data_IF_066170984926
#
_entry.id   IF_066170984926
#
_cell.length_a   1.000
_cell.length_b   1.000
_cell.length_c   1.000
_cell.angle_alpha   90.00
_cell.angle_beta   90.00
_cell.angle_gamma   90.00
#
_symmetry.space_group_name_H-M   'P 1'
#
loop_
_entity.id
_entity.type
_entity.pdbx_description
1 polymer ?
#
# COMPACT_ATOMS: atom_id res chain seq x y z
N UNK A 1 2.91 -1.00 -21.84
CA UNK A 1 2.01 0.01 -21.69
C UNK A 1 2.66 0.94 -22.10
N UNK A 2 2.01 1.71 -23.43
CA UNK A 2 2.60 3.23 -24.41
C UNK A 2 2.81 4.39 -23.57
N UNK A 3 3.74 5.22 -24.01
CA UNK A 3 3.54 6.82 -23.42
C UNK A 3 2.43 7.21 -23.75
N UNK A 4 1.64 7.09 -25.11
CA UNK A 4 0.54 7.65 -25.53
C UNK A 4 -0.77 7.45 -24.46
N UNK A 5 -0.31 6.12 -23.89
CA UNK A 5 -2.04 5.37 -23.17
C UNK A 5 -1.80 5.95 -21.56
N UNK A 6 -0.55 6.51 -21.18
CA UNK A 6 -0.23 7.08 -19.84
C UNK A 6 -0.75 8.60 -20.34
N UNK A 7 -0.30 8.88 -21.14
CA UNK A 7 -0.50 10.61 -21.22
C UNK A 7 -2.74 11.12 -21.45
N UNK A 8 -2.92 9.94 -21.94
CA UNK A 8 -4.42 9.47 -22.04
C UNK A 8 -4.84 9.57 -20.68
N UNK A 9 -4.26 8.71 -19.40
CA UNK A 9 -5.20 8.38 -18.16
C UNK A 9 -4.75 9.50 -17.33
N UNK A 10 -3.57 10.29 -18.23
CA UNK A 10 -3.04 11.71 -17.02
C UNK A 10 -4.08 12.58 -17.35
N UNK A 11 -4.53 13.15 -18.36
CA UNK A 11 -4.50 14.25 -19.09
C UNK A 11 -6.31 14.26 -19.51
N UNK A 12 -7.18 13.31 -19.54
CA UNK A 12 -8.41 12.82 -20.08
C UNK A 12 -9.11 12.32 -18.82
N UNK A 13 -8.41 11.33 -17.66
CA UNK A 13 -9.54 10.87 -17.27
C UNK A 13 -8.78 10.97 -15.58
N UNK A 14 -9.57 10.72 -14.53
CA UNK A 14 -9.59 10.68 -13.06
C UNK A 14 -8.47 9.99 -12.62
N UNK A 15 -7.48 9.36 -13.37
CA UNK A 15 -6.49 8.37 -12.91
C UNK A 15 -5.87 9.19 -11.68
N UNK A 16 -5.52 10.30 -11.62
CA UNK A 16 -4.62 10.66 -10.13
C UNK A 16 -5.08 10.73 -9.17
N UNK A 17 -6.75 11.41 -9.37
CA UNK A 17 -7.15 11.33 -8.50
C UNK A 17 -7.83 9.76 -7.58
N UNK A 18 -8.32 8.86 -9.04
CA UNK A 18 -8.53 7.66 -8.38
C UNK A 18 -7.09 7.02 -7.70
N UNK A 19 -6.17 7.06 -7.64
CA UNK A 19 -5.05 7.03 -7.00
C UNK A 19 -4.62 6.82 -5.88
N UNK A 20 -5.08 8.16 -5.66
CA UNK A 20 -5.26 8.91 -4.36
C UNK A 20 -6.31 8.15 -3.29
N UNK A 21 -7.73 8.20 -4.24
CA UNK A 21 -8.86 7.57 -3.67
C UNK A 21 -8.44 6.01 -3.09
N UNK A 22 -8.06 5.72 -4.02
CA UNK A 22 -7.46 4.41 -3.54
C UNK A 22 -6.68 3.84 -2.72
N UNK A 23 -5.76 4.81 -2.81
CA UNK A 23 -4.56 4.56 -1.31
C UNK A 23 -4.90 4.56 -0.12
N UNK A 24 -6.14 5.96 -0.10
CA UNK A 24 -7.09 6.02 1.03
C UNK A 24 -7.91 4.77 1.66
N UNK A 25 -8.68 4.60 0.66
CA UNK A 25 -9.61 2.85 0.99
C UNK A 25 -8.50 2.04 1.67
N UNK A 26 -7.47 2.02 0.82
CA UNK A 26 -6.69 0.62 1.28
C UNK A 26 -6.50 1.24 2.95
N UNK A 27 -6.22 1.92 3.45
CA UNK A 27 -5.92 2.83 4.57
C UNK A 27 -7.19 2.61 5.42
N UNK A 28 -7.97 3.15 5.02
CA UNK A 28 -9.24 3.23 5.76
C UNK A 28 -9.89 1.50 6.70
N UNK A 29 -9.48 0.69 4.83
CA UNK A 29 -9.80 -0.98 5.17
C UNK A 29 -8.79 -1.39 6.18
N UNK A 30 -7.54 -1.12 5.98
CA UNK A 30 -6.50 -1.74 7.41
C UNK A 30 -7.08 -1.04 8.60
N UNK A 31 -7.33 0.16 8.83
CA UNK A 31 -8.15 0.68 10.21
C UNK A 31 -9.43 0.04 10.57
N UNK A 32 -10.16 -0.73 9.66
CA UNK A 32 -11.28 -1.09 10.07
C UNK A 32 -10.84 -2.38 10.37
N UNK A 33 -10.12 -3.29 9.81
CA UNK A 33 -9.56 -4.02 9.92
C UNK A 33 -9.20 -4.81 11.67
N UNK A 34 -7.87 -3.65 11.82
CA UNK A 34 -7.59 -3.80 12.98
C UNK A 34 -8.61 -3.47 14.12
N UNK A 35 -9.54 -3.14 14.18
CA UNK A 35 -10.81 -2.37 15.03
C UNK A 35 -11.31 -3.85 15.44
N UNK A 36 -11.81 -4.29 14.00
CA UNK A 36 -12.42 -5.70 14.33
C UNK A 36 -11.38 -7.16 14.68
N UNK A 37 -10.52 -6.63 14.17
CA UNK A 37 -9.80 -7.83 14.81
C UNK A 37 -9.72 -7.64 16.50
N UNK A 38 -9.16 -6.44 16.58
CA UNK A 38 -9.02 -6.25 18.14
C UNK A 38 -10.48 -6.77 18.86
N UNK A 39 -11.89 -6.39 18.18
CA UNK A 39 -13.28 -5.98 18.79
C UNK A 39 -13.36 -7.72 19.19
N UNK A 40 -13.17 -8.88 18.09
CA UNK A 40 -13.15 -10.16 17.71
C UNK A 40 -12.19 -10.93 18.62
N UNK A 41 -11.25 -10.39 19.71
CA UNK A 41 -10.22 -11.04 20.24
C UNK A 41 -9.36 -11.56 19.81
N UNK A 42 -8.68 -11.15 18.25
CA UNK A 42 -8.29 -11.36 16.98
C UNK A 42 -6.44 -10.87 17.25
N UNK A 43 -6.50 -10.01 17.88
CA UNK A 43 -5.41 -9.23 17.92
C UNK A 43 -5.13 -8.33 19.66
N UNK A 44 -4.35 -8.31 20.43
CA UNK A 44 -4.24 -7.33 21.30
C UNK A 44 -3.30 -6.25 21.22
N UNK A 45 -3.52 -5.81 19.97
CA UNK A 45 -2.75 -4.55 19.75
C UNK A 45 -3.41 -3.92 18.58
N UNK A 46 -3.66 -2.38 18.84
CA UNK A 46 -4.10 -1.33 17.69
C UNK A 46 -2.58 -1.24 16.25
N UNK A 47 -2.11 -2.31 15.60
CA UNK A 47 -1.30 -1.91 14.98
C UNK A 47 -1.64 -2.11 13.15
N UNK A 48 -2.34 -0.95 12.94
CA UNK A 48 -3.02 -0.94 11.65
C UNK A 48 -2.28 -1.42 10.70
N UNK A 49 -0.64 -1.38 10.47
CA UNK A 49 0.50 -1.90 9.47
C UNK A 49 0.30 -3.11 9.31
N UNK A 50 -0.37 -3.96 10.19
CA UNK A 50 -0.31 -5.47 10.35
C UNK A 50 -1.31 -5.88 9.31
N UNK A 51 -2.19 -5.00 8.91
CA UNK A 51 -3.50 -5.09 7.67
C UNK A 51 -3.59 -4.35 6.79
N UNK A 52 -2.54 -3.46 6.36
CA UNK A 52 -2.42 -2.68 5.32
C UNK A 52 -1.96 -3.84 4.07
N UNK A 53 -3.18 -4.25 3.13
CA UNK A 53 -2.39 -4.86 1.85
C UNK A 53 -1.16 -4.07 1.43
N UNK A 54 -0.49 -5.23 0.97
CA UNK A 54 1.20 -4.73 0.17
C UNK A 54 0.93 -5.00 -1.54
N UNK A 55 -0.03 -3.95 -2.20
CA UNK A 55 0.28 -3.52 -3.47
C UNK A 55 1.37 -3.27 -4.07
N UNK A 56 2.10 -3.96 -4.74
CA UNK A 56 2.78 -3.53 -6.06
C UNK A 56 2.35 -2.14 -6.81
N UNK A 57 3.49 -1.52 -7.01
CA UNK A 57 3.51 0.45 -8.10
C UNK A 57 2.26 -0.29 -8.78
N UNK A 58 2.91 -1.40 -9.78
CA UNK A 58 2.34 -1.76 -10.88
C UNK A 58 0.60 -2.15 -10.67
N UNK A 59 0.03 -2.98 -9.83
CA UNK A 59 -1.00 -3.54 -9.23
C UNK A 59 -1.90 -2.34 -8.61
N UNK A 60 -1.44 -1.07 -7.95
CA UNK A 60 -2.00 0.14 -7.70
C UNK A 60 -2.41 0.70 -8.85
N UNK A 61 -1.24 0.99 -9.64
CA UNK A 61 -2.11 1.69 -11.58
C UNK A 61 -2.67 0.55 -12.89
N UNK A 62 -2.76 -0.77 -12.43
CA UNK A 62 -3.67 -1.37 -13.15
C UNK A 62 -5.20 -0.84 -12.14
N UNK A 63 -5.58 -0.88 -10.81
CA UNK A 63 -6.66 -1.02 -10.40
C UNK A 63 -7.75 0.43 -11.00
N UNK A 64 -6.21 1.31 -10.36
CA UNK A 64 -6.92 3.09 -10.37
C UNK A 64 -7.42 3.44 -12.21
N UNK A 65 -6.64 2.69 -13.39
CA UNK A 65 -6.97 2.92 -14.60
C UNK A 65 -8.02 2.34 -15.10
N UNK A 66 -8.46 1.29 -13.98
CA UNK A 66 -9.84 0.72 -14.54
C UNK A 66 -10.94 1.71 -13.93
N UNK A 67 -10.89 2.31 -12.80
CA UNK A 67 -11.89 3.00 -11.98
C UNK A 67 -11.83 4.07 -13.23
N UNK A 68 -10.68 4.61 -13.51
CA UNK A 68 -10.81 6.17 -13.51
C UNK A 68 -11.53 5.81 -15.44
N UNK A 69 -11.00 4.90 -15.79
CA UNK A 69 -11.62 4.75 -17.11
C UNK A 69 -13.28 4.03 -16.92
N UNK A 70 -13.40 3.55 -16.03
CA UNK A 70 -15.26 3.30 -15.51
C UNK A 70 -15.76 4.73 -15.21
N UNK A 71 -15.43 5.70 -14.69
CA UNK A 71 -15.74 6.67 -14.14
C UNK A 71 -15.87 7.76 -15.45
N UNK A 72 -15.00 7.69 -16.60
CA UNK A 72 -14.49 8.06 -17.87
C UNK A 72 -16.25 8.21 -18.35
N UNK A 73 -16.38 6.83 -19.05
CA UNK A 73 -16.86 5.87 -19.64
C UNK A 73 -18.51 6.12 -19.02
N UNK A 74 -18.79 6.18 -17.72
CA UNK A 74 -20.11 6.91 -17.18
C UNK A 74 -20.58 7.70 -17.15
N UNK A 75 -19.54 8.77 -16.80
CA UNK A 75 -19.89 10.59 -17.01
C UNK A 75 -20.00 10.42 -18.54
N UNK A 76 -19.29 9.96 -19.23
CA UNK A 76 -20.04 10.25 -20.90
C UNK A 76 -21.08 9.35 -21.39
N UNK A 77 -21.34 8.41 -20.46
CA UNK A 77 -22.75 8.02 -20.89
C UNK A 77 -23.63 8.48 -20.45
N UNK A 78 -23.73 9.28 -19.31
CA UNK A 78 -24.71 9.87 -18.64
C UNK A 78 -25.22 11.42 -19.30
N UNK A 79 -23.72 12.04 -19.95
CA UNK A 79 -24.06 13.00 -20.50
C UNK A 79 -24.42 12.86 -22.04
N UNK A 80 -24.83 11.53 -22.50
CA UNK A 80 -24.92 11.21 -23.57
C UNK A 80 -26.98 10.24 -23.72
N UNK A 81 -27.30 9.97 -22.32
CA UNK A 81 -28.67 9.80 -22.23
C UNK A 81 -29.59 10.85 -22.80
N UNK A 82 -29.95 10.79 -23.57
CA UNK A 82 -31.29 11.64 -23.97
C UNK A 82 -30.94 12.28 -25.49
N UNK A 83 -29.53 12.18 -26.07
CA UNK A 83 -28.84 12.00 -27.09
C UNK A 83 -28.62 10.49 -28.23
N UNK A 84 -28.03 10.68 -29.40
CA UNK A 84 -27.93 9.23 -29.55
C UNK A 84 -26.83 8.63 -28.89
N UNK A 85 -26.83 7.86 -28.55
CA UNK A 85 -25.65 7.03 -27.15
C UNK A 85 -24.50 6.12 -27.89
N UNK A 86 -24.97 6.04 -29.58
CA UNK A 86 -24.03 5.57 -30.54
C UNK A 86 -23.05 6.35 -30.78
N UNK A 87 -23.81 7.96 -31.06
CA UNK A 87 -22.33 8.91 -31.26
C UNK A 87 -21.86 9.35 -30.23
N UNK A 88 -22.05 8.88 -28.77
CA UNK A 88 -21.17 9.22 -27.75
C UNK A 88 -20.32 8.39 -27.76
N UNK A 89 -20.71 7.20 -27.74
CA UNK A 89 -19.51 6.02 -27.84
C UNK A 89 -18.65 6.46 -29.20
N UNK A 90 -19.19 6.84 -29.92
CA UNK A 90 -17.87 7.15 -31.38
C UNK A 90 -16.90 8.37 -30.60
N UNK A 91 -17.51 9.70 -30.49
CA UNK A 91 -16.85 10.48 -29.96
C UNK A 91 -15.86 10.24 -28.73
N UNK A 92 -16.43 9.38 -27.75
CA UNK A 92 -15.56 8.54 -26.47
C UNK A 92 -14.22 8.01 -27.33
N UNK A 93 -14.49 7.02 -28.37
CA UNK A 93 -13.52 6.17 -28.88
C UNK A 93 -12.87 7.05 -29.86
N UNK A 94 -12.87 8.03 -30.64
CA UNK A 94 -12.05 8.63 -31.52
C UNK A 94 -10.93 9.58 -30.31
N UNK A 95 -11.33 10.62 -29.01
CA UNK A 95 -10.37 10.80 -28.15
C UNK A 95 -9.52 9.47 -27.57
N UNK A 96 -9.95 8.53 -27.65
CA UNK A 96 -9.18 7.33 -26.69
C UNK A 96 -8.07 6.50 -27.72
N UNK A 97 -6.78 5.94 -26.72
CA UNK A 97 -5.88 5.30 -27.91
C UNK A 97 -6.54 3.99 -28.27
N UNK A 98 -6.40 3.49 -29.27
CA UNK A 98 -6.86 2.24 -29.85
C UNK A 98 -6.93 0.62 -28.89
N UNK A 99 -5.45 0.96 -27.95
CA UNK A 99 -5.56 0.08 -26.92
C UNK A 99 -6.70 0.03 -25.64
N UNK A 100 -7.60 0.83 -25.81
CA UNK A 100 -8.51 0.81 -25.06
C UNK A 100 -9.83 0.47 -25.35
N UNK A 101 -10.19 0.72 -26.42
CA UNK A 101 -11.72 0.88 -27.51
C UNK A 101 -12.15 -0.51 -27.21
N UNK A 102 -11.45 -1.69 -26.80
CA UNK A 102 -12.55 -2.86 -26.37
C UNK A 102 -13.10 -2.64 -24.66
N UNK A 103 -12.35 -2.06 -23.98
CA UNK A 103 -12.78 -1.95 -22.71
C UNK A 103 -13.56 -0.53 -22.63
N UNK A 104 -13.69 0.40 -23.34
CA UNK A 104 -14.33 1.33 -23.23
C UNK A 104 -15.19 0.92 -23.80
N UNK A 105 -15.96 0.03 -24.65
CA UNK A 105 -16.90 -0.47 -25.50
C UNK A 105 -17.65 -1.87 -24.27
N UNK A 106 -17.05 -2.39 -23.49
CA UNK A 106 -17.24 -3.32 -22.42
C UNK A 106 -17.99 -2.46 -21.36
N UNK A 107 -17.08 -1.20 -20.72
CA UNK A 107 -17.82 -0.88 -20.10
C UNK A 107 -18.94 0.31 -20.59
N UNK A 108 -18.74 0.50 -21.54
CA UNK A 108 -20.45 1.52 -22.00
C UNK A 108 -21.67 0.50 -22.32
N UNK A 109 -21.38 -0.75 -22.31
CA UNK A 109 -22.69 -1.91 -22.14
C UNK A 109 -22.86 -1.94 -21.09
N UNK A 110 -22.14 -2.05 -19.76
CA UNK A 110 -22.95 -1.83 -18.43
C UNK A 110 -23.60 -0.51 -18.25
N UNK A 111 -23.01 0.53 -18.90
CA UNK A 111 -23.29 2.00 -18.09
C UNK A 111 -25.15 1.66 -19.17
N UNK A 112 -25.45 0.99 -20.68
CA UNK A 112 -26.73 1.40 -21.08
C UNK A 112 -27.52 0.06 -20.73
N UNK A 113 -27.10 -0.80 -19.72
CA UNK A 113 -27.85 -1.80 -19.26
C UNK A 113 -28.93 -1.30 -17.63
N UNK A 114 -28.06 -0.30 -17.48
CA UNK A 114 -28.88 0.86 -16.38
C UNK A 114 -27.86 -0.29 -15.04
N UNK A 115 -26.72 -1.05 -14.91
CA UNK A 115 -25.97 -1.68 -14.25
C UNK A 115 -25.14 -0.93 -13.68
N UNK A 116 -24.39 0.19 -13.64
CA UNK A 116 -23.91 0.67 -13.48
C UNK A 116 -23.86 1.37 -12.49
N UNK A 117 -22.79 0.98 -11.57
CA UNK A 117 -22.59 1.51 -9.92
C UNK A 117 -21.68 2.47 -10.05
N UNK A 118 -21.16 2.96 -8.63
CA UNK A 118 -19.75 3.99 -9.08
C UNK A 118 -19.06 2.82 -8.57
N UNK A 119 -18.44 1.89 -8.51
CA UNK A 119 -17.58 0.89 -8.67
C UNK A 119 -18.00 0.20 -10.22
N UNK A 120 -16.84 -0.07 -10.86
CA UNK A 120 -16.40 -0.90 -11.96
C UNK A 120 -16.90 -2.45 -11.71
N UNK A 121 -17.87 -3.61 -12.21
CA UNK A 121 -17.81 -4.63 -11.75
C UNK A 121 -16.93 -5.33 -11.34
N UNK A 122 -17.11 -6.56 -10.55
CA UNK A 122 -16.03 -7.04 -10.20
C UNK A 122 -15.53 -7.96 -10.82
N UNK A 123 -15.81 -8.75 -12.19
CA UNK A 123 -15.60 -9.32 -12.67
C UNK A 123 -14.39 -8.76 -13.83
N UNK A 124 -14.39 -7.12 -13.76
CA UNK A 124 -13.25 -6.65 -14.12
C UNK A 124 -11.82 -6.79 -13.85
N UNK A 125 -12.13 -6.58 -12.45
CA UNK A 125 -10.79 -6.91 -11.92
C UNK A 125 -10.48 -8.55 -11.81
N UNK A 126 -11.37 -9.31 -11.93
CA UNK A 126 -10.73 -11.01 -12.19
C UNK A 126 -10.46 -10.72 -13.26
N UNK A 127 -10.36 -9.84 -14.26
CA UNK A 127 -9.59 -10.36 -15.65
C UNK A 127 -8.43 -9.68 -15.75
N UNK A 128 -8.26 -8.62 -14.60
CA UNK A 128 -6.63 -8.09 -14.48
C UNK A 128 -6.07 -8.78 -13.86
N UNK A 129 -6.44 -9.94 -12.67
CA UNK A 129 -5.77 -10.69 -12.06
C UNK A 129 -5.36 -9.90 -10.93
N UNK A 130 -6.28 -8.87 -10.03
CA UNK A 130 -5.73 -8.03 -9.13
C UNK A 130 -6.38 -8.64 -7.80
N UNK A 131 -5.93 -9.54 -6.73
CA UNK A 131 -6.45 -10.51 -6.19
C UNK A 131 -7.50 -9.34 -4.80
N UNK A 132 -6.95 -8.32 -4.82
CA UNK A 132 -6.95 -7.28 -3.60
C UNK A 132 -7.93 -6.93 -3.30
N UNK A 133 -8.95 -6.91 -4.42
CA UNK A 133 -10.87 -6.57 -4.49
C UNK A 133 -11.64 -7.60 -4.60
N UNK A 134 -11.01 -9.18 -4.91
CA UNK A 134 -11.95 -9.97 -4.65
C UNK A 134 -12.75 -10.01 -3.60
N UNK A 135 -13.83 -10.68 -3.38
CA UNK A 135 -14.79 -10.59 -2.36
C UNK A 135 -14.51 -11.69 -1.11
N UNK A 136 -13.13 -11.61 -0.77
CA UNK A 136 -12.62 -12.55 0.52
C UNK A 136 -12.92 -11.66 1.91
N UNK A 137 -14.00 -13.10 2.33
CA UNK A 137 -14.51 -12.30 3.78
C UNK A 137 -13.09 -11.54 4.75
N UNK A 138 -13.89 -10.86 5.59
CA UNK A 138 -12.81 -9.61 5.89
C UNK A 138 -12.12 -10.58 7.35
N UNK A 139 -13.03 -11.59 7.86
CA UNK A 139 -11.95 -12.75 8.87
C UNK A 139 -11.25 -13.74 8.37
N UNK A 140 -11.10 -14.02 6.92
CA UNK A 140 -10.16 -14.62 6.18
C UNK A 140 -8.71 -13.45 5.97
N UNK A 141 -9.48 -12.23 5.54
CA UNK A 141 -8.55 -11.14 4.99
C UNK A 141 -7.42 -10.86 6.24
N UNK A 142 -7.94 -10.53 7.14
CA UNK A 142 -7.16 -10.27 8.61
C UNK A 142 -6.69 -11.01 9.12
N UNK A 143 -7.04 -12.25 8.80
CA UNK A 143 -5.75 -13.54 9.35
C UNK A 143 -4.58 -13.66 8.26
N UNK A 144 -5.15 -14.00 7.05
CA UNK A 144 -3.93 -13.79 6.10
C UNK A 144 -2.88 -12.18 5.89
N UNK A 145 -3.32 -11.60 6.20
CA UNK A 145 -2.23 -10.12 6.28
C UNK A 145 -1.59 -10.33 7.51
N UNK A 146 -2.28 -10.69 8.76
CA UNK A 146 -1.14 -10.80 9.78
C UNK A 146 -0.60 -11.96 10.31
N UNK A 147 -0.74 -12.90 9.54
CA UNK A 147 0.62 -14.03 9.04
C UNK A 147 1.51 -13.67 7.84
N UNK A 148 1.12 -12.70 6.86
CA UNK A 148 2.02 -12.31 6.32
C UNK A 148 2.76 -11.23 7.18
N UNK A 149 2.74 -10.13 7.74
CA UNK A 149 3.08 -8.97 8.82
C UNK A 149 3.55 -10.17 9.65
N UNK A 150 3.26 -10.67 10.37
CA UNK A 150 4.01 -11.77 11.53
C UNK A 150 5.57 -12.24 10.76
N UNK A 151 4.97 -13.12 9.37
CA UNK A 151 6.66 -13.27 8.69
C UNK A 151 7.77 -12.52 7.98
N UNK A 152 6.83 -11.47 7.69
CA UNK A 152 7.89 -10.28 7.50
C UNK A 152 9.16 -9.80 8.50
N UNK A 153 8.13 -9.91 9.59
CA UNK A 153 8.26 -9.72 10.79
C UNK A 153 9.63 -10.37 11.39
N UNK A 154 9.45 -11.86 11.75
CA UNK A 154 10.08 -12.60 11.58
C UNK A 154 11.43 -12.92 10.78
N UNK A 155 11.37 -12.90 9.22
CA UNK A 155 12.16 -12.71 8.59
C UNK A 155 13.00 -11.54 9.06
N UNK A 156 12.85 -10.44 9.14
CA UNK A 156 13.64 -8.87 9.50
C UNK A 156 14.09 -9.13 10.66
N UNK A 157 13.82 -10.07 11.38
CA UNK A 157 14.13 -10.06 12.72
C UNK A 157 15.57 -10.86 12.70
N UNK A 158 15.33 -11.75 11.90
CA UNK A 158 16.56 -13.33 12.12
C UNK A 158 17.51 -12.35 10.67
N UNK A 159 17.46 -11.71 9.74
CA UNK A 159 17.73 -11.08 8.94
C UNK A 159 18.99 -10.23 10.08
N UNK A 160 18.44 -9.55 10.84
CA UNK A 160 18.88 -8.42 11.46
C UNK A 160 19.50 -9.14 13.23
N UNK A 161 19.86 -10.52 13.53
CA UNK A 161 19.90 -11.41 14.80
C UNK A 161 21.26 -10.89 15.17
N UNK A 162 21.90 -10.41 14.80
CA UNK A 162 23.29 -10.06 15.16
C UNK A 162 23.37 -9.03 15.88
N UNK A 163 22.78 -8.05 15.04
CA UNK A 163 22.92 -6.44 15.56
C UNK A 163 21.59 -6.76 16.53
N UNK A 164 20.58 -7.18 16.58
CA UNK A 164 19.27 -7.34 18.12
C UNK A 164 20.68 -8.23 19.40
N UNK A 165 21.51 -8.74 18.92
CA UNK A 165 21.90 -9.73 20.06
C UNK A 165 23.39 -8.66 20.67
N UNK A 166 24.22 -7.84 19.94
CA UNK A 166 24.76 -6.40 20.21
C UNK A 166 24.03 -5.66 21.10
N UNK A 167 22.95 -5.12 20.55
CA UNK A 167 21.78 -4.59 21.69
C UNK A 167 21.46 -5.05 22.89
N UNK A 168 21.51 -6.17 23.00
CA UNK A 168 21.06 -6.73 24.21
C UNK A 168 22.24 -7.37 25.28
N UNK A 169 23.65 -7.28 24.46
CA UNK A 169 24.52 -7.28 25.25
C UNK A 169 25.10 -6.09 25.87
N UNK A 170 24.73 -4.80 25.04
CA UNK A 170 25.13 -3.27 25.14
C UNK A 170 23.64 -3.12 26.57
N UNK A 171 22.57 -3.86 26.82
CA UNK A 171 21.64 -3.75 27.84
C UNK A 171 22.39 -4.22 29.00
N UNK A 172 22.91 -5.49 28.67
CA UNK A 172 23.10 -6.05 30.01
C UNK A 172 24.40 -6.30 30.95
N UNK A 173 25.57 -5.37 30.06
CA UNK A 173 27.02 -5.04 30.69
C UNK A 173 26.78 -3.71 31.18
N UNK A 174 26.76 -3.72 32.45
CA UNK A 174 26.35 -2.80 33.11
C UNK A 174 28.06 -2.02 33.00
N UNK A 175 29.36 -2.18 32.82
CA UNK A 175 30.18 -1.80 32.86
C UNK A 175 30.87 -0.89 31.72
N UNK A 176 29.83 -1.29 30.61
CA UNK A 176 30.19 -1.11 29.40
C UNK A 176 29.64 0.77 29.14
N UNK A 177 30.41 1.24 29.15
CA UNK A 177 30.47 2.71 28.74
C UNK A 177 30.72 2.92 27.31
N UNK A 178 29.63 3.17 26.14
CA UNK A 178 30.12 3.60 24.80
C UNK A 178 28.88 3.19 24.27
N UNK A 179 29.12 3.14 23.09
CA UNK A 179 28.11 2.87 21.85
C UNK A 179 28.60 1.72 20.90
N UNK A 180 27.80 0.78 20.43
CA UNK A 180 27.68 0.16 19.35
C UNK A 180 27.35 0.80 18.06
N UNK A 181 28.22 0.73 17.03
CA UNK A 181 28.09 1.30 15.85
C UNK A 181 27.66 0.14 14.76
N UNK A 182 26.43 0.26 13.97
CA UNK A 182 25.51 -0.94 12.88
C UNK A 182 26.58 -0.55 11.67
N UNK A 183 26.27 -1.59 11.02
CA UNK A 183 26.70 -1.00 9.43
C UNK A 183 25.67 -0.39 8.73
N UNK A 184 26.46 0.42 8.25
CA UNK A 184 25.69 1.45 6.84
C UNK A 184 24.89 0.86 5.86
N UNK A 185 25.44 -0.35 5.52
CA UNK A 185 24.39 -1.36 4.36
C UNK A 185 23.22 -1.34 4.84
N UNK A 186 22.64 -1.11 6.09
CA UNK A 186 21.46 -1.27 6.72
C UNK A 186 20.08 -0.78 5.99
N UNK A 187 19.42 -1.06 5.34
CA UNK A 187 18.14 -0.39 4.33
C UNK A 187 17.19 0.04 5.45
N UNK A 188 16.60 1.24 4.57
CA UNK A 188 16.03 1.97 5.63
C UNK A 188 15.05 1.45 6.25
N UNK A 189 14.30 0.32 6.04
CA UNK A 189 13.20 -0.08 6.90
C UNK A 189 14.51 -0.78 8.14
N UNK A 190 15.16 -1.60 7.93
CA UNK A 190 15.88 -1.79 8.97
C UNK A 190 16.45 -1.16 9.91
N UNK A 191 16.99 -0.03 9.67
CA UNK A 191 17.34 0.89 10.85
C UNK A 191 16.06 1.44 11.37
N UNK A 192 15.24 1.58 10.80
CA UNK A 192 13.74 2.22 11.34
C UNK A 192 13.38 0.74 12.55
N UNK A 193 13.35 -0.57 12.20
CA UNK A 193 13.18 -1.10 12.91
C UNK A 193 14.32 -1.00 14.33
N UNK A 194 15.53 -1.37 14.27
CA UNK A 194 16.50 -0.69 15.23
C UNK A 194 16.35 0.44 15.81
N UNK A 195 16.46 1.55 15.84
CA UNK A 195 15.34 2.74 16.31
C UNK A 195 14.44 2.31 16.95
N UNK A 196 13.24 1.66 16.57
CA UNK A 196 12.23 1.22 17.97
C UNK A 196 12.62 0.40 18.65
N UNK A 197 13.40 -0.85 18.53
CA UNK A 197 14.03 -1.39 19.38
C UNK A 197 14.91 -0.73 20.66
N UNK A 198 15.98 -0.02 20.09
CA UNK A 198 16.34 1.03 20.60
C UNK A 198 15.80 1.81 21.89
N UNK A 199 14.28 2.59 20.94
CA UNK A 199 13.36 3.51 22.01
C UNK A 199 12.63 2.63 22.86
N UNK A 200 12.06 1.25 22.88
CA UNK A 200 11.79 0.16 23.31
C UNK A 200 12.28 -0.16 24.92
N UNK A 201 13.58 -0.38 24.45
CA UNK A 201 14.50 -0.90 25.71
C UNK A 201 15.16 0.46 26.46
N UNK A 202 14.71 1.93 25.99
CA UNK A 202 15.24 2.81 26.42
C UNK A 202 16.77 3.42 26.49
N UNK A 203 17.27 2.97 24.81
CA UNK A 203 18.49 3.41 24.50
C UNK A 203 18.32 4.60 23.81
N UNK A 204 19.43 5.52 23.86
CA UNK A 204 19.83 6.51 23.06
C UNK A 204 19.93 5.30 21.47
N UNK A 205 19.81 6.83 20.47
CA UNK A 205 20.43 6.18 19.17
C UNK A 205 20.56 7.39 18.36
N UNK A 206 21.21 7.63 17.51
CA UNK A 206 21.29 7.78 16.52
C UNK A 206 21.83 7.92 15.30
N UNK A 207 21.90 8.23 13.57
CA UNK A 207 22.27 8.06 12.96
C UNK A 207 23.24 8.71 12.40
N UNK A 208 24.38 8.82 12.46
CA UNK A 208 25.69 9.66 12.12
C UNK A 208 26.36 9.58 10.60
N UNK A 209 27.02 10.13 10.11
CA UNK A 209 27.03 10.34 8.54
C UNK A 209 26.05 10.09 7.12
N UNK A 210 26.71 10.61 5.98
CA UNK A 210 26.06 11.09 5.11
C UNK A 210 25.64 9.48 3.97
N UNK A 211 24.70 9.51 3.20
CA UNK A 211 24.64 8.38 2.44
C UNK A 211 24.86 7.13 2.49
N UNK A 212 25.57 6.70 1.62
CA UNK A 212 25.95 5.22 1.86
C UNK A 212 26.68 4.82 3.08
N UNK A 213 27.17 6.22 3.65
CA UNK A 213 28.35 5.68 4.64
C UNK A 213 27.57 5.86 6.26
N UNK A 214 26.33 5.95 6.09
CA UNK A 214 25.65 6.54 7.03
C UNK A 214 24.93 5.34 8.14
N UNK A 215 25.26 5.46 9.34
CA UNK A 215 25.76 4.52 10.60
C UNK A 215 24.85 4.70 11.42
N UNK A 216 24.64 3.54 12.31
CA UNK A 216 23.13 3.79 13.52
C UNK A 216 24.37 3.61 14.30
N UNK A 217 24.32 4.48 15.49
CA UNK A 217 24.79 4.43 16.65
C UNK A 217 23.59 4.38 17.88
N UNK A 218 24.17 3.33 18.82
CA UNK A 218 23.11 2.94 20.02
C UNK A 218 24.09 3.01 21.26
N UNK A 219 23.76 3.68 22.52
CA UNK A 219 24.31 3.48 23.69
C UNK A 219 23.28 4.00 24.99
N UNK A 220 23.58 3.72 25.95
CA UNK A 220 23.00 3.84 26.82
C UNK A 220 22.27 5.22 27.28
N UNK A 221 21.24 5.42 27.89
CA UNK A 221 21.44 6.97 28.89
C UNK A 221 22.43 7.02 29.95
N UNK A 222 22.88 7.97 29.79
CA UNK A 222 24.06 8.21 30.32
C UNK A 222 23.48 8.34 31.97
N UNK A 223 23.42 7.41 32.84
CA UNK A 223 22.92 7.26 34.12
C UNK A 223 23.33 8.47 34.84
N UNK A 224 22.20 9.78 34.52
CA UNK A 224 22.48 10.51 34.78
C UNK A 224 22.96 10.98 36.59
N UNK A 225 24.21 11.33 36.52
CA UNK A 225 24.98 11.40 38.15
C UNK A 225 23.74 12.32 38.89
N UNK A 226 23.54 10.98 40.02
CA UNK A 226 23.04 11.20 40.93
C UNK A 226 23.96 10.81 42.20
#
# INVERSE_FOLDING_TARGET
MTKVEMDFYFCQTSYPQERERFLEEVFERATVDVLDAFRAGESTSLNHLDYVEKLSSEEISKICKVRALWRLTKVFSEFWRGASMEEGLQTLLAGAPSSLHQRIHWFWSFCQDGTAGDTPPTEVYDQLGVPALSGEPSASRRARLRAQSAKERMNMQESLRAHLDAIRRLTQDEAFHGYITLPSNLSRNERAFLHRIADELGLNHESVGEGPQRALRIWRADSASG
#
